data_IF_541856019929
#
_entry.id   IF_541856019929
#
_cell.length_a   1.000
_cell.length_b   1.000
_cell.length_c   1.000
_cell.angle_alpha   90.00
_cell.angle_beta   90.00
_cell.angle_gamma   90.00
#
_symmetry.space_group_name_H-M   'P 1'
#
loop_
_entity.id
_entity.type
_entity.pdbx_description
1 polymer ?
#
# COMPACT_ATOMS: atom_id res chain seq x y z
N UNK A 1 29.64 0.25 -36.68
CA UNK A 1 28.64 0.71 -35.92
C UNK A 1 28.20 0.18 -34.58
N UNK A 2 28.68 -1.01 -34.36
CA UNK A 2 28.55 -1.21 -32.67
C UNK A 2 28.94 -0.87 -31.38
N UNK A 3 30.53 -0.48 -31.92
CA UNK A 3 31.34 0.42 -31.10
C UNK A 3 31.41 1.86 -30.60
N UNK A 4 30.47 2.63 -31.37
CA UNK A 4 30.47 4.03 -31.52
C UNK A 4 29.08 4.12 -30.72
N UNK A 5 28.39 3.17 -30.98
CA UNK A 5 26.81 3.10 -30.50
C UNK A 5 26.95 2.55 -28.23
N UNK A 6 28.19 1.81 -28.35
CA UNK A 6 28.63 1.81 -27.34
C UNK A 6 29.16 2.86 -26.41
N UNK A 7 29.96 3.66 -27.09
CA UNK A 7 30.59 4.76 -26.74
C UNK A 7 29.80 6.08 -26.30
N UNK A 8 28.79 6.14 -27.39
CA UNK A 8 27.59 7.17 -27.23
C UNK A 8 26.91 6.68 -25.72
N UNK A 9 26.55 6.01 -25.41
CA UNK A 9 25.51 5.44 -24.26
C UNK A 9 26.80 5.11 -22.75
N UNK A 10 27.73 5.00 -22.79
CA UNK A 10 29.04 5.17 -22.27
C UNK A 10 28.63 7.16 -21.50
N UNK A 11 29.09 7.70 -22.61
CA UNK A 11 28.91 9.29 -22.45
C UNK A 11 27.91 9.72 -21.86
N UNK A 12 26.52 9.05 -22.59
CA UNK A 12 25.12 9.69 -21.74
C UNK A 12 25.34 9.29 -20.24
N UNK A 13 25.49 7.86 -19.92
CA UNK A 13 25.70 7.34 -18.62
C UNK A 13 26.39 8.43 -17.99
N UNK A 14 27.37 9.04 -18.60
CA UNK A 14 28.47 9.55 -17.21
C UNK A 14 27.85 10.83 -17.28
N UNK A 15 27.57 11.96 -18.63
CA UNK A 15 26.80 12.90 -18.21
C UNK A 15 25.44 12.89 -17.37
N UNK A 16 24.86 12.26 -17.36
CA UNK A 16 23.41 11.71 -16.61
C UNK A 16 24.59 11.77 -15.03
N UNK A 17 26.08 11.00 -14.74
CA UNK A 17 26.14 11.17 -13.23
C UNK A 17 26.90 12.44 -12.68
N UNK A 18 27.24 13.57 -13.73
CA UNK A 18 27.56 14.82 -12.99
C UNK A 18 26.68 15.52 -13.23
N UNK A 19 25.48 15.41 -13.19
CA UNK A 19 24.51 16.89 -12.99
C UNK A 19 24.52 16.57 -11.37
N UNK A 20 24.85 16.18 -10.78
CA UNK A 20 24.13 15.15 -9.73
C UNK A 20 24.39 15.93 -7.76
N UNK A 21 25.81 17.17 -8.44
CA UNK A 21 25.97 18.22 -7.44
C UNK A 21 25.25 19.64 -7.56
N UNK A 22 23.78 19.39 -7.09
CA UNK A 22 23.02 20.40 -6.49
C UNK A 22 22.37 20.33 -5.71
N UNK A 23 22.63 21.02 -4.66
CA UNK A 23 21.84 20.88 -3.20
C UNK A 23 21.58 19.95 -2.55
N UNK A 24 21.85 19.10 -1.57
CA UNK A 24 21.24 18.00 -1.04
C UNK A 24 20.66 18.60 -0.20
N UNK A 25 19.35 18.06 -0.51
CA UNK A 25 18.32 17.74 0.41
C UNK A 25 18.90 16.47 1.62
N UNK A 26 19.46 16.49 3.39
CA UNK A 26 19.97 15.24 3.45
C UNK A 26 18.94 14.28 3.51
N UNK A 27 17.41 14.62 3.19
CA UNK A 27 16.24 14.03 3.65
C UNK A 27 16.61 13.16 2.57
N UNK A 28 16.42 14.08 1.30
CA UNK A 28 15.91 13.71 -0.48
C UNK A 28 17.05 13.93 -1.37
N UNK A 29 18.03 13.73 -1.30
CA UNK A 29 19.34 13.41 -2.10
C UNK A 29 18.98 13.89 -4.05
N UNK A 30 17.81 13.03 -4.12
CA UNK A 30 17.47 13.53 -5.65
C UNK A 30 16.44 13.98 -5.38
N UNK A 31 16.34 14.99 -4.57
CA UNK A 31 14.49 15.88 -4.87
C UNK A 31 13.93 16.27 -6.28
N UNK A 32 15.42 17.08 -6.76
CA UNK A 32 14.94 17.63 -8.00
C UNK A 32 14.51 16.56 -9.03
N UNK A 33 15.13 15.65 -9.21
CA UNK A 33 14.52 14.23 -9.98
C UNK A 33 13.62 13.56 -9.84
N UNK A 34 12.98 13.47 -8.21
CA UNK A 34 12.29 13.00 -8.06
C UNK A 34 10.68 14.26 -8.14
N UNK A 35 11.17 15.18 -7.72
CA UNK A 35 10.20 16.31 -7.91
C UNK A 35 9.86 16.56 -9.85
N UNK A 36 10.62 16.64 -10.59
CA UNK A 36 10.13 16.24 -11.81
C UNK A 36 9.69 15.15 -12.20
N UNK A 37 9.95 13.94 -12.02
CA UNK A 37 9.06 12.93 -12.27
C UNK A 37 7.63 12.63 -11.35
N UNK A 38 7.36 13.23 -10.34
CA UNK A 38 6.39 13.44 -9.44
C UNK A 38 5.48 14.04 -10.40
N UNK A 39 6.24 15.28 -11.38
CA UNK A 39 5.30 16.24 -11.81
C UNK A 39 4.55 15.64 -13.43
N UNK A 40 6.10 14.42 -13.79
CA UNK A 40 5.20 13.95 -15.06
C UNK A 40 4.52 12.87 -14.68
N UNK A 41 4.34 11.86 -13.46
CA UNK A 41 3.65 11.26 -13.51
C UNK A 41 2.29 11.89 -13.02
N UNK A 42 1.72 12.86 -12.60
CA UNK A 42 0.85 13.70 -11.56
C UNK A 42 0.00 14.28 -13.15
N UNK A 43 1.15 14.88 -14.46
CA UNK A 43 0.20 15.23 -15.79
C UNK A 43 -0.23 14.07 -16.36
N UNK A 44 0.35 12.74 -16.27
CA UNK A 44 -0.55 11.50 -17.18
C UNK A 44 -1.07 11.20 -16.31
N UNK A 45 -1.38 11.00 -14.82
CA UNK A 45 -2.77 10.86 -13.78
C UNK A 45 -3.59 11.99 -14.28
N UNK A 46 -3.72 12.89 -14.02
CA UNK A 46 -4.68 14.21 -14.41
C UNK A 46 -5.21 13.87 -16.23
N UNK A 47 -4.03 13.97 -16.68
CA UNK A 47 -4.68 13.90 -18.09
C UNK A 47 -5.31 12.75 -18.68
N UNK A 48 -4.63 11.41 -18.21
CA UNK A 48 -5.76 10.07 -18.37
C UNK A 48 -6.16 8.95 -17.67
N UNK A 49 -5.12 8.61 -16.32
CA UNK A 49 -5.56 7.97 -15.36
C UNK A 49 -6.96 7.87 -14.73
N UNK A 50 -7.13 9.42 -14.05
CA UNK A 50 -7.75 9.85 -13.24
C UNK A 50 -8.89 9.96 -14.16
N UNK A 51 -9.10 10.47 -15.48
CA UNK A 51 -10.77 10.79 -15.97
C UNK A 51 -11.18 9.09 -16.43
N UNK A 52 -10.15 8.39 -16.28
CA UNK A 52 -10.55 6.99 -17.04
C UNK A 52 -11.22 6.27 -15.57
N UNK A 53 -10.41 6.40 -14.31
CA UNK A 53 -10.92 5.77 -13.23
C UNK A 53 -12.10 6.57 -12.40
N UNK A 54 -12.90 7.95 -13.07
CA UNK A 54 -13.89 7.81 -12.58
C UNK A 54 -15.31 8.02 -13.62
N UNK A 55 -14.91 7.41 -14.93
CA UNK A 55 -15.47 6.51 -16.04
C UNK A 55 -15.69 5.82 -15.24
N UNK A 56 -15.19 4.76 -14.84
CA UNK A 56 -14.81 3.42 -14.71
C UNK A 56 -15.70 3.38 -13.25
N UNK A 57 -15.39 4.22 -11.77
CA UNK A 57 -16.29 4.37 -10.80
C UNK A 57 -17.66 4.39 -11.11
N UNK A 58 -17.89 5.31 -11.99
CA UNK A 58 -19.37 5.64 -12.02
C UNK A 58 -20.34 4.68 -13.26
N UNK A 59 -19.75 3.78 -14.28
CA UNK A 59 -20.00 3.05 -14.92
C UNK A 59 -20.73 1.84 -14.49
N UNK A 60 -19.61 1.23 -13.30
CA UNK A 60 -19.40 0.07 -12.91
C UNK A 60 -20.01 0.00 -11.50
N UNK A 61 -20.80 -0.96 -11.68
CA UNK A 61 -21.59 -0.73 -10.17
C UNK A 61 -20.24 -1.58 -8.84
N UNK A 62 -20.77 -1.13 -7.84
CA UNK A 62 -19.58 -1.39 -6.93
C UNK A 62 -19.43 -2.55 -6.74
N UNK A 63 -20.26 -3.90 -6.65
CA UNK A 63 -19.68 -5.56 -6.78
C UNK A 63 -18.84 -5.87 -7.96
N UNK A 64 -18.92 -5.10 -8.91
CA UNK A 64 -18.02 -5.17 -10.33
C UNK A 64 -16.66 -4.64 -9.57
N UNK A 65 -16.63 -3.80 -9.42
CA UNK A 65 -14.93 -3.12 -8.69
C UNK A 65 -14.90 -4.02 -7.76
N UNK A 66 -15.08 -4.46 -6.55
CA UNK A 66 -14.85 -5.39 -5.91
C UNK A 66 -14.37 -6.80 -6.42
N UNK A 67 -15.31 -7.49 -7.12
CA UNK A 67 -15.10 -8.13 -8.02
C UNK A 67 -13.38 -8.48 -8.55
N UNK A 68 -13.39 -7.40 -9.23
CA UNK A 68 -12.03 -7.02 -9.85
C UNK A 68 -10.92 -7.21 -9.30
N UNK A 69 -11.15 -5.74 -8.09
CA UNK A 69 -10.08 -5.72 -7.01
C UNK A 69 -9.48 -6.92 -6.46
N UNK A 70 -10.81 -8.26 -5.90
CA UNK A 70 -10.38 -9.25 -5.49
C UNK A 70 -9.71 -10.39 -6.44
N UNK A 71 -10.13 -10.45 -7.72
CA UNK A 71 -9.54 -10.95 -8.43
C UNK A 71 -7.89 -10.87 -8.94
N UNK A 72 -7.69 -9.44 -8.54
CA UNK A 72 -5.91 -9.53 -9.07
C UNK A 72 -5.51 -9.31 -7.82
N UNK A 73 -6.02 -9.15 -6.55
CA UNK A 73 -5.53 -9.19 -5.00
C UNK A 73 -5.42 -10.75 -5.04
N UNK A 74 -6.31 -12.01 -5.58
CA UNK A 74 -6.30 -13.40 -5.37
C UNK A 74 -4.54 -13.89 -6.68
N UNK A 75 -4.85 -12.69 -7.44
CA UNK A 75 -3.04 -13.50 -8.40
C UNK A 75 -2.07 -12.31 -7.34
N UNK A 76 -1.96 -11.37 -6.72
CA UNK A 76 -1.03 -10.65 -5.68
C UNK A 76 -0.75 -11.94 -4.91
N UNK A 77 -1.85 -12.08 -4.10
CA UNK A 77 -1.66 -13.20 -3.14
C UNK A 77 -0.46 -14.31 -2.95
N UNK A 78 -0.60 -14.77 -4.08
CA UNK A 78 0.88 -16.26 -4.57
C UNK A 78 1.78 -15.02 -4.47
N UNK A 79 2.50 -14.23 -5.02
CA UNK A 79 3.83 -13.85 -4.46
C UNK A 79 3.80 -13.24 -3.32
N UNK A 80 2.53 -12.76 -2.66
CA UNK A 80 2.68 -12.42 -1.48
C UNK A 80 3.00 -13.57 -0.65
N UNK A 81 2.44 -14.65 -1.09
CA UNK A 81 2.86 -16.14 0.14
C UNK A 81 4.34 -16.43 -0.18
N UNK A 82 4.57 -16.46 -1.14
CA UNK A 82 6.36 -16.62 -1.81
C UNK A 82 7.05 -15.55 -0.49
N UNK A 83 6.88 -14.23 -0.50
CA UNK A 83 8.04 -13.10 0.21
C UNK A 83 7.63 -13.55 1.50
N UNK A 84 6.55 -14.03 2.09
CA UNK A 84 6.07 -14.41 3.58
C UNK A 84 7.42 -15.29 3.42
N UNK A 85 7.00 -16.66 3.14
CA UNK A 85 8.26 -18.10 2.83
C UNK A 85 9.67 -17.22 3.03
N UNK A 86 9.73 -16.86 1.94
CA UNK A 86 11.59 -15.73 1.95
C UNK A 86 11.44 -14.87 3.24
N UNK A 87 10.71 -14.47 3.90
CA UNK A 87 11.00 -13.95 4.81
C UNK A 87 10.90 -14.82 6.25
N UNK A 88 10.48 -16.00 6.24
CA UNK A 88 10.11 -16.99 7.34
C UNK A 88 9.04 -17.11 7.70
N UNK A 89 8.15 -15.94 7.43
CA UNK A 89 6.79 -15.98 8.40
C UNK A 89 5.81 -17.15 7.83
N UNK A 90 6.11 -18.31 8.18
CA UNK A 90 5.44 -19.51 7.73
C UNK A 90 3.84 -19.36 7.90
N UNK A 91 3.36 -19.17 9.40
CA UNK A 91 1.79 -19.13 9.28
C UNK A 91 1.46 -17.90 8.20
N UNK A 92 1.62 -17.12 8.10
CA UNK A 92 1.41 -15.87 7.10
C UNK A 92 1.28 -16.16 5.73
N UNK A 93 2.71 -17.16 5.37
CA UNK A 93 2.57 -17.74 3.83
C UNK A 93 1.72 -18.54 3.16
N UNK A 94 1.76 -19.78 4.82
CA UNK A 94 0.13 -20.90 4.70
C UNK A 94 -1.22 -19.79 4.78
N UNK A 95 -1.30 -19.19 5.49
CA UNK A 95 -2.49 -18.41 5.27
C UNK A 95 -3.05 -17.70 3.79
N UNK A 96 -2.02 -17.05 3.12
CA UNK A 96 -2.10 -16.52 1.70
C UNK A 96 -2.07 -17.68 0.94
N UNK A 97 -1.93 -18.63 0.89
CA UNK A 97 -1.78 -20.13 0.25
C UNK A 97 -2.98 -20.74 0.27
N UNK A 98 -3.37 -20.76 1.72
CA UNK A 98 -4.95 -20.85 1.88
C UNK A 98 -6.28 -20.15 1.12
N UNK A 99 -6.14 -19.12 1.04
CA UNK A 99 -6.70 -17.83 0.84
C UNK A 99 -6.67 -17.68 -0.98
N UNK A 100 -5.55 -18.07 -1.39
CA UNK A 100 -5.45 -18.29 -2.80
C UNK A 100 -5.97 -19.62 -3.10
N UNK A 101 -5.93 -20.53 -2.54
CA UNK A 101 -6.78 -21.81 -2.51
C UNK A 101 -8.28 -21.70 -2.47
N UNK A 102 -8.61 -21.45 -1.53
CA UNK A 102 -9.89 -21.52 -1.61
C UNK A 102 -10.75 -20.05 -2.36
N UNK A 103 -10.02 -18.85 -2.69
CA UNK A 103 -10.81 -18.04 -3.30
C UNK A 103 -10.76 -18.15 -4.96
N UNK A 104 -9.98 -19.34 -5.27
CA UNK A 104 -9.67 -19.47 -7.03
C UNK A 104 -10.75 -21.24 -6.83
N UNK A 105 -10.87 -21.76 -6.13
CA UNK A 105 -11.89 -22.46 -6.37
C UNK A 105 -13.34 -22.02 -5.87
N UNK A 106 -13.38 -21.84 -4.50
CA UNK A 106 -14.94 -21.48 -4.27
C UNK A 106 -15.30 -20.05 -4.50
N UNK A 107 -14.56 -19.01 -4.69
CA UNK A 107 -14.86 -17.85 -4.99
C UNK A 107 -14.53 -17.47 -6.33
N UNK A 108 -15.27 -18.42 -7.45
CA UNK A 108 -14.68 -18.47 -8.86
C UNK A 108 -13.52 -17.68 -9.36
N UNK A 109 -12.30 -18.36 -8.84
CA UNK A 109 -11.49 -17.40 -9.35
C UNK A 109 -10.46 -16.17 -9.41
N UNK A 110 -11.19 -16.32 -7.88
CA UNK A 110 -11.02 -14.97 -6.62
C UNK A 110 -11.42 -13.89 -7.42
N UNK A 111 -12.89 -13.59 -7.94
CA UNK A 111 -13.65 -13.06 -7.75
C UNK A 111 -14.33 -12.34 -6.61
N UNK A 112 -14.99 -13.63 -6.07
CA UNK A 112 -15.34 -13.72 -4.33
C UNK A 112 -14.25 -14.36 -3.47
N UNK A 113 -14.31 -13.08 -2.25
CA UNK A 113 -13.17 -13.20 -1.29
C UNK A 113 -13.53 -14.09 -0.62
N UNK A 114 -14.11 -15.24 -0.24
CA UNK A 114 -14.33 -16.39 0.50
C UNK A 114 -13.64 -16.57 1.90
N UNK A 115 -11.90 -16.34 1.52
CA UNK A 115 -10.90 -16.93 2.63
C UNK A 115 -11.24 -15.72 4.03
N UNK A 116 -11.50 -14.29 3.29
CA UNK A 116 -12.05 -13.44 4.45
C UNK A 116 -12.88 -13.87 5.22
N UNK A 117 -13.81 -14.16 4.40
CA UNK A 117 -15.42 -14.85 4.93
C UNK A 117 -14.95 -16.00 6.20
N UNK A 118 -14.00 -16.79 5.37
CA UNK A 118 -13.34 -18.16 6.31
C UNK A 118 -11.85 -17.27 7.13
N UNK A 119 -11.95 -16.50 7.86
CA UNK A 119 -11.21 -15.71 8.50
C UNK A 119 -9.42 -15.86 8.30
N UNK A 120 -9.54 -16.50 7.25
CA UNK A 120 -7.82 -16.27 6.34
C UNK A 120 -7.01 -14.37 6.53
N UNK A 121 -6.26 -14.11 7.20
CA UNK A 121 -5.82 -13.15 7.32
C UNK A 121 -5.27 -12.79 5.49
N UNK A 122 -5.11 -11.31 5.12
CA UNK A 122 -4.65 -11.00 4.00
C UNK A 122 -3.59 -10.61 4.15
N UNK A 123 -2.44 -10.61 3.58
CA UNK A 123 -1.09 -9.63 3.55
C UNK A 123 -0.55 -9.22 2.55
N UNK A 124 0.33 -8.19 3.01
CA UNK A 124 0.93 -7.58 1.53
C UNK A 124 2.12 -7.48 1.23
N UNK A 125 2.96 -8.54 0.92
CA UNK A 125 3.83 -8.78 0.82
C UNK A 125 4.56 -8.76 -0.54
N UNK A 126 6.06 -7.76 -0.60
CA UNK A 126 6.89 -7.75 -1.94
C UNK A 126 8.55 -8.25 -1.57
N UNK A 127 9.17 -8.12 -2.70
CA UNK A 127 10.66 -8.54 -2.35
C UNK A 127 10.95 -7.25 -2.02
N UNK A 128 11.33 -6.36 -2.20
CA UNK A 128 11.65 -4.63 -1.56
C UNK A 128 11.42 -4.88 0.27
N UNK A 129 10.25 -5.85 0.54
CA UNK A 129 9.94 -6.24 1.93
C UNK A 129 10.96 -7.27 2.72
N UNK A 130 11.16 -8.29 1.45
CA UNK A 130 11.99 -9.61 1.98
C UNK A 130 13.11 -8.80 2.00
N UNK A 131 13.80 -7.84 1.35
CA UNK A 131 15.09 -7.31 1.10
C UNK A 131 15.67 -6.58 2.27
N UNK A 132 14.72 -5.86 3.08
CA UNK A 132 14.72 -5.22 4.10
C UNK A 132 14.59 -5.60 4.98
N UNK A 133 13.92 -6.86 5.40
CA UNK A 133 13.34 -7.93 6.55
C UNK A 133 15.21 -8.49 6.74
N UNK A 134 15.98 -9.02 5.69
CA UNK A 134 17.22 -9.48 5.54
C UNK A 134 18.56 -8.19 5.78
N UNK A 135 17.78 -7.39 6.18
CA UNK A 135 18.89 -5.99 6.35
C UNK A 135 19.09 -5.13 5.42
N UNK A 136 18.73 -5.25 4.06
CA UNK A 136 18.89 -4.14 2.99
C UNK A 136 18.83 -2.86 3.06
N UNK A 137 19.40 -1.93 3.67
CA UNK A 137 18.59 -0.46 3.62
C UNK A 137 18.28 -0.01 2.88
N UNK A 138 16.95 0.42 3.00
CA UNK A 138 16.08 1.04 2.13
C UNK A 138 16.51 2.00 0.90
N UNK A 139 17.77 3.15 1.36
CA UNK A 139 18.42 3.90 0.67
C UNK A 139 17.42 5.00 0.62
N UNK A 140 18.00 6.30 -0.30
CA UNK A 140 17.53 7.09 -0.42
C UNK A 140 15.47 7.26 -1.14
N UNK A 141 14.63 8.10 -1.20
CA UNK A 141 13.57 8.05 -1.88
C UNK A 141 13.94 8.14 -3.27
N UNK A 142 13.04 7.82 -4.24
CA UNK A 142 13.46 7.85 -5.59
C UNK A 142 11.70 7.99 -6.35
N UNK A 143 11.42 8.62 -7.01
CA UNK A 143 9.96 8.68 -7.86
C UNK A 143 10.53 8.13 -9.09
N UNK A 144 9.81 6.78 -9.92
CA UNK A 144 9.66 6.54 -10.53
C UNK A 144 8.81 7.09 -11.80
N UNK A 145 8.73 7.25 -12.61
CA UNK A 145 8.01 7.17 -13.94
C UNK A 145 7.03 6.32 -13.89
N UNK A 146 5.87 6.43 -14.05
CA UNK A 146 4.96 5.85 -14.35
C UNK A 146 4.26 5.08 -13.07
N UNK A 147 5.15 4.58 -12.29
CA UNK A 147 5.30 3.76 -11.05
C UNK A 147 5.30 4.74 -9.82
N UNK A 148 5.62 5.95 -9.72
CA UNK A 148 5.39 6.54 -8.41
C UNK A 148 6.33 6.42 -7.45
N UNK A 149 5.89 6.49 -6.49
CA UNK A 149 6.81 6.43 -4.87
C UNK A 149 7.33 5.21 -4.38
N UNK A 150 8.65 5.67 -4.55
CA UNK A 150 9.79 3.89 -3.88
C UNK A 150 11.04 4.37 -3.08
N UNK A 151 11.88 3.53 -3.23
CA UNK A 151 13.01 3.21 -2.63
C UNK A 151 14.09 2.97 -3.49
N UNK A 152 15.26 3.47 -3.14
CA UNK A 152 16.36 2.21 -4.30
C UNK A 152 16.26 0.92 -3.89
N UNK A 153 16.28 0.26 -2.81
CA UNK A 153 16.02 -0.73 -2.36
C UNK A 153 14.88 -1.12 -3.34
N UNK A 154 14.04 -0.56 -3.17
CA UNK A 154 12.41 -1.29 -3.32
C UNK A 154 12.32 -0.79 -5.31
N UNK A 155 13.60 0.13 -5.81
CA UNK A 155 13.35 0.16 -7.53
C UNK A 155 14.24 -0.94 -7.91
N UNK A 156 15.08 -1.86 -7.16
CA UNK A 156 15.59 -2.66 -7.91
C UNK A 156 15.14 -3.84 -7.42
N UNK A 157 14.09 -4.09 -6.37
CA UNK A 157 13.05 -4.67 -6.53
C UNK A 157 12.34 -5.46 -7.42
N UNK A 158 11.54 -4.16 -7.77
CA UNK A 158 10.94 -4.19 -8.46
C UNK A 158 10.42 -4.90 -9.85
N UNK A 159 11.51 -5.20 -10.54
CA UNK A 159 11.49 -6.26 -11.77
C UNK A 159 11.36 -7.72 -11.19
N UNK A 160 11.97 -8.05 -9.81
CA UNK A 160 11.35 -9.41 -9.06
C UNK A 160 9.99 -9.11 -9.06
N UNK A 161 8.99 -8.29 -8.60
CA UNK A 161 7.78 -8.21 -8.35
C UNK A 161 7.06 -8.63 -9.60
N UNK A 162 7.42 -7.93 -10.75
CA UNK A 162 6.69 -7.86 -11.97
C UNK A 162 6.72 -9.56 -12.61
N UNK A 163 7.77 -9.79 -12.01
CA UNK A 163 7.89 -11.59 -12.59
C UNK A 163 7.57 -12.41 -11.92
N UNK A 164 6.97 -11.89 -10.53
CA UNK A 164 6.36 -12.75 -9.36
C UNK A 164 4.86 -12.74 -9.52
N UNK A 165 4.04 -11.59 -10.49
CA UNK A 165 2.78 -11.83 -10.85
C UNK A 165 2.05 -12.82 -11.90
N UNK A 166 1.46 -13.44 -11.56
CA UNK A 166 1.01 -14.06 -12.47
C UNK A 166 0.32 -13.81 -13.94
N UNK A 167 0.12 -12.34 -13.70
CA UNK A 167 -0.53 -11.49 -14.91
C UNK A 167 0.33 -11.71 -15.60
N UNK A 168 1.35 -11.77 -15.41
CA UNK A 168 2.77 -11.38 -16.33
C UNK A 168 2.91 -12.14 -17.48
N UNK A 169 2.57 -13.44 -17.33
CA UNK A 169 2.64 -14.41 -18.54
C UNK A 169 1.16 -14.88 -19.39
N UNK A 170 0.02 -13.92 -18.82
CA UNK A 170 -0.74 -14.43 -19.45
C UNK A 170 -0.73 -13.54 -21.01
N UNK A 171 -1.34 -14.74 -22.04
CA UNK A 171 -1.43 -14.59 -23.22
C UNK A 171 -3.10 -15.15 -23.38
N UNK A 172 -3.19 -13.95 -24.75
CA UNK A 172 -2.25 -13.52 -25.68
C UNK A 172 -1.80 -11.76 -25.26
N UNK A 173 -0.72 -11.43 -25.63
CA UNK A 173 -0.33 -9.92 -24.77
C UNK A 173 -1.68 -8.81 -24.90
N UNK A 174 -2.19 -8.66 -26.04
CA UNK A 174 -3.39 -7.89 -25.93
C UNK A 174 -4.58 -8.05 -24.82
N UNK A 175 -4.92 -8.72 -24.56
CA UNK A 175 -5.85 -9.60 -23.24
C UNK A 175 -4.83 -8.97 -21.87
N UNK A 176 -3.24 -9.32 -21.56
CA UNK A 176 -2.78 -9.06 -20.80
C UNK A 176 -2.66 -7.44 -20.19
N UNK A 177 -2.70 -6.70 -21.57
CA UNK A 177 -2.35 -5.23 -21.59
C UNK A 177 -3.78 -4.97 -21.33
N UNK A 178 -4.85 -5.03 -22.10
CA UNK A 178 -6.22 -4.74 -21.16
C UNK A 178 -6.53 -4.71 -19.75
N UNK A 179 -6.29 -6.13 -19.44
CA UNK A 179 -6.05 -6.36 -18.03
C UNK A 179 -5.24 -5.73 -16.88
N UNK A 180 -3.98 -5.47 -17.32
CA UNK A 180 -3.10 -4.90 -16.11
C UNK A 180 -3.60 -3.27 -16.41
N UNK A 181 -4.45 -3.00 -17.60
CA UNK A 181 -4.91 -1.29 -17.49
C UNK A 181 -5.81 -1.26 -17.09
N UNK A 182 -7.19 -2.18 -16.97
CA UNK A 182 -8.40 -2.01 -15.87
C UNK A 182 -7.43 -2.36 -14.55
N UNK A 183 -6.65 -3.30 -13.96
CA UNK A 183 -5.69 -2.95 -12.98
C UNK A 183 -5.57 -1.49 -12.62
N UNK A 184 -5.02 -1.42 -13.17
CA UNK A 184 -4.08 0.72 -13.17
C UNK A 184 -5.55 1.07 -12.53
N UNK A 185 -6.73 1.29 -13.58
CA UNK A 185 -7.63 1.86 -13.25
C UNK A 185 -8.88 1.77 -11.81
N UNK A 186 -9.03 0.09 -12.05
CA UNK A 186 -9.44 0.24 -10.34
C UNK A 186 -8.58 0.40 -9.48
N UNK A 187 -7.22 0.13 -9.35
CA UNK A 187 -6.49 1.21 -7.97
C UNK A 187 -6.48 2.09 -7.84
N UNK A 188 -6.28 3.25 -9.03
CA UNK A 188 -6.77 4.36 -9.10
C UNK A 188 -8.40 5.06 -8.49
N UNK A 189 -9.26 4.16 -8.99
CA UNK A 189 -10.69 4.55 -9.01
C UNK A 189 -10.58 4.20 -7.44
N UNK A 190 -9.98 3.13 -6.69
CA UNK A 190 -10.21 2.73 -5.07
C UNK A 190 -9.88 4.10 -3.95
N UNK A 191 -9.12 4.87 -4.73
CA UNK A 191 -8.35 6.22 -3.88
C UNK A 191 -8.93 7.67 -4.23
N UNK A 192 -9.82 7.61 -4.89
CA UNK A 192 -10.33 8.84 -5.91
C UNK A 192 -10.42 9.73 -4.81
N UNK A 193 -11.39 9.38 -3.49
CA UNK A 193 -11.70 10.58 -3.11
C UNK A 193 -10.97 10.79 -1.62
N UNK A 194 -9.83 10.09 -1.29
CA UNK A 194 -8.71 10.36 -0.65
C UNK A 194 -7.61 11.29 -0.97
N UNK A 195 -7.52 10.79 -2.88
CA UNK A 195 -6.60 11.89 -3.43
C UNK A 195 -6.93 13.29 -3.62
N UNK A 196 -8.42 13.29 -3.94
CA UNK A 196 -8.91 14.89 -4.19
C UNK A 196 -8.54 15.48 -2.72
N UNK A 197 -8.98 14.82 -1.33
CA UNK A 197 -8.60 15.76 -0.26
C UNK A 197 -7.39 15.89 -0.06
N UNK A 198 -6.05 15.34 -0.32
CA UNK A 198 -5.16 15.25 -0.39
C UNK A 198 -4.68 16.49 -1.78
N UNK A 199 -5.08 16.74 -2.55
CA UNK A 199 -5.14 17.87 -3.76
C UNK A 199 -5.59 19.01 -3.52
N UNK A 200 -6.89 18.91 -2.56
CA UNK A 200 -6.87 20.28 -2.09
C UNK A 200 -6.02 20.56 -0.67
N UNK A 201 -5.84 20.36 0.24
CA UNK A 201 -5.57 20.31 1.74
C UNK A 201 -3.76 20.54 1.81
N UNK A 202 -3.53 19.99 0.80
CA UNK A 202 -1.69 19.79 0.74
C UNK A 202 -1.19 21.29 0.45
N UNK A 203 0.07 21.94 1.32
CA UNK A 203 0.44 23.22 0.73
C UNK A 203 1.56 22.31 -0.25
N UNK A 204 2.44 21.65 0.15
CA UNK A 204 3.41 20.81 -0.74
C UNK A 204 2.99 19.00 -1.00
N UNK A 205 1.71 18.56 -2.18
CA UNK A 205 1.83 18.11 -2.34
C UNK A 205 2.93 16.33 -2.17
N UNK A 206 4.19 17.06 -2.99
CA UNK A 206 5.38 16.50 -3.21
C UNK A 206 5.57 15.81 -1.86
N UNK A 207 5.98 16.58 -0.75
CA UNK A 207 6.54 16.29 0.13
C UNK A 207 5.74 15.44 1.29
N UNK A 208 4.30 16.09 0.96
CA UNK A 208 3.45 15.11 1.85
C UNK A 208 3.35 13.47 1.49
N UNK A 209 3.09 13.45 -0.20
CA UNK A 209 3.13 11.74 -0.57
C UNK A 209 4.52 11.10 -0.14
N UNK A 210 5.97 11.85 -0.21
CA UNK A 210 6.70 11.31 -0.09
C UNK A 210 7.28 10.50 1.18
N UNK A 211 6.75 11.55 2.60
CA UNK A 211 6.95 11.40 4.12
C UNK A 211 5.62 9.88 4.30
N UNK A 212 4.95 10.23 3.84
CA UNK A 212 3.83 9.02 4.07
C UNK A 212 3.78 7.97 3.59
N UNK A 213 4.64 7.72 2.47
CA UNK A 213 5.22 6.73 1.50
C UNK A 213 6.53 6.15 2.72
N UNK A 214 7.40 7.22 2.52
CA UNK A 214 8.32 6.84 3.95
C UNK A 214 7.75 5.89 4.70
N UNK A 215 7.30 6.72 5.82
CA UNK A 215 6.45 6.38 7.20
C UNK A 215 6.04 4.70 6.57
N UNK A 216 5.00 4.75 5.86
CA UNK A 216 4.25 3.73 5.48
C UNK A 216 5.02 2.50 5.11
N UNK A 217 5.83 2.92 4.15
CA UNK A 217 7.10 2.09 3.92
C UNK A 217 7.88 1.04 4.94
N UNK A 218 8.17 2.09 5.75
CA UNK A 218 9.00 1.66 6.96
C UNK A 218 7.86 0.03 8.02
N UNK A 219 6.83 0.75 8.13
CA UNK A 219 5.75 0.01 9.05
C UNK A 219 5.82 -1.40 8.18
N UNK A 220 5.76 -1.24 6.85
CA UNK A 220 5.43 -2.51 6.18
C UNK A 220 6.95 -3.69 6.36
N UNK A 221 8.09 -3.07 6.50
CA UNK A 221 9.19 -3.87 6.27
C UNK A 221 9.41 -4.52 7.35
N UNK A 222 8.74 -3.56 8.70
CA UNK A 222 8.63 -4.39 10.08
C UNK A 222 7.92 -4.52 10.54
N UNK A 223 6.85 -5.17 10.19
CA UNK A 223 5.42 -5.24 10.21
C UNK A 223 4.71 -4.45 11.49
N UNK A 224 4.90 -3.31 11.71
CA UNK A 224 4.85 -2.50 12.34
C UNK A 224 5.07 -2.20 13.60
N UNK A 225 6.15 -3.02 14.16
CA UNK A 225 7.56 -2.52 15.08
C UNK A 225 8.43 -2.04 14.47
N UNK A 226 8.64 -1.12 14.37
CA UNK A 226 9.22 -0.41 13.81
C UNK A 226 10.59 -0.11 14.83
N UNK A 227 12.02 -0.62 14.34
CA UNK A 227 13.15 -0.17 15.85
C UNK A 227 13.00 1.41 15.72
N UNK A 228 12.67 1.59 16.92
CA UNK A 228 13.55 3.38 17.43
C UNK A 228 14.79 2.92 16.58
N UNK A 229 14.69 3.86 15.71
CA UNK A 229 15.88 4.56 14.97
C UNK A 229 15.87 5.78 15.30
N UNK A 230 17.32 6.07 15.18
CA UNK A 230 17.82 7.23 15.60
C UNK A 230 17.33 8.87 14.58
N UNK A 231 16.18 8.85 14.01
CA UNK A 231 15.21 9.89 13.28
C UNK A 231 14.41 10.38 14.09
N UNK A 232 14.27 10.04 14.85
CA UNK A 232 12.97 10.42 16.53
C UNK A 232 13.32 12.06 16.64
N UNK A 233 14.55 12.79 15.85
CA UNK A 233 15.22 14.00 16.41
C UNK A 233 14.64 15.24 15.55
N UNK A 234 13.67 14.88 14.24
CA UNK A 234 13.49 15.73 13.10
C UNK A 234 11.32 15.73 13.46
N UNK A 235 11.00 14.94 14.18
CA UNK A 235 9.00 15.55 14.79
C UNK A 235 9.89 16.90 15.23
N UNK A 236 9.82 18.16 14.50
CA UNK A 236 9.77 19.29 15.44
C UNK A 236 9.19 18.98 16.81
N UNK A 237 9.79 19.85 17.67
CA UNK A 237 9.54 19.65 19.03
C UNK A 237 7.89 19.30 19.11
N UNK A 238 7.69 18.04 19.46
CA UNK A 238 6.27 17.77 20.13
C UNK A 238 6.41 18.26 21.96
N UNK A 239 5.96 19.32 21.83
CA UNK A 239 5.65 20.02 23.32
C UNK A 239 5.52 18.64 23.96
N UNK A 240 7.15 18.57 25.00
CA UNK A 240 7.00 17.23 25.81
C UNK A 240 6.34 18.29 26.84
N UNK A 241 4.87 17.37 26.93
CA UNK A 241 4.32 17.97 28.33
C UNK A 241 5.45 16.84 29.41
N UNK A 242 6.02 17.64 30.22
CA UNK A 242 6.41 17.46 31.23
C UNK A 242 5.62 16.36 31.87
N UNK A 243 5.49 15.44 31.85
CA UNK A 243 4.68 14.69 33.13
C UNK A 243 5.86 14.24 34.24
N UNK A 244 5.61 14.48 35.19
CA UNK A 244 6.47 14.99 36.54
C UNK A 244 6.66 13.18 36.72
N UNK A 245 8.21 12.65 37.04
CA UNK A 245 8.40 11.39 37.04
C UNK A 245 7.81 10.89 37.87
N UNK A 246 7.07 9.99 38.18
CA UNK A 246 6.34 8.80 39.26
C UNK A 246 7.77 8.02 39.84
N UNK A 247 8.10 8.34 41.01
CA UNK A 247 9.25 7.71 41.81
C UNK A 247 8.60 6.32 42.34
N UNK A 248 9.39 5.49 41.28
CA UNK A 248 8.80 4.08 41.75
C UNK A 248 9.67 3.70 43.47
N UNK A 249 8.93 3.85 44.79
CA UNK A 249 8.75 2.94 45.44
C UNK A 249 7.54 2.30 46.07
N UNK A 250 7.10 1.17 45.88
CA UNK A 250 6.36 0.57 47.01
C UNK A 250 4.90 1.16 47.04
N UNK A 251 3.94 0.68 46.29
CA UNK A 251 2.43 1.14 47.19
C UNK A 251 1.82 -0.49 45.88
N UNK A 252 1.45 -1.82 46.89
CA UNK A 252 0.86 -3.23 45.90
C UNK A 252 -0.61 -2.48 44.85
N UNK A 253 -0.19 -3.45 43.63
CA UNK A 253 -1.61 -3.06 42.74
C UNK A 253 -3.06 -3.16 43.33
N UNK A 254 -3.88 -2.26 43.48
CA UNK A 254 -4.98 -2.92 42.92
C UNK A 254 -5.52 -3.40 41.99
N UNK A 255 -6.28 -4.51 42.52
CA UNK A 255 -6.92 -5.75 41.54
C UNK A 255 -7.95 -4.93 40.34
N UNK A 256 -7.60 -5.76 39.20
CA UNK A 256 -8.26 -4.92 38.13
C UNK A 256 -10.18 -4.92 38.34
N UNK A 257 -10.32 -3.29 37.92
CA UNK A 257 -11.80 -3.04 37.99
C UNK A 257 -12.68 -3.57 36.86
N UNK A 258 -13.53 -4.97 37.52
CA UNK A 258 -14.45 -5.56 36.73
C UNK A 258 -15.57 -4.40 35.54
N UNK A 259 -15.00 -5.31 34.20
CA UNK A 259 -15.38 -4.55 33.02
C UNK A 259 -17.10 -4.18 33.12
N UNK A 260 -17.78 -3.07 33.26
CA UNK A 260 -19.35 -2.70 32.92
C UNK A 260 -20.42 -3.93 32.17
N UNK A 261 -20.83 -4.63 32.29
CA UNK A 261 -21.73 -5.40 31.82
C UNK A 261 -22.96 -4.68 31.62
N UNK A 262 -23.12 -4.14 30.34
CA UNK A 262 -24.27 -3.19 29.90
C UNK A 262 -25.47 -4.35 29.02
N UNK A 263 -26.53 -4.75 30.57
CA UNK A 263 -27.94 -5.24 30.14
C UNK A 263 -28.67 -3.94 29.14
N UNK A 264 -29.14 -5.33 28.09
CA UNK A 264 -30.11 -4.81 27.11
C UNK A 264 -31.28 -5.16 27.51
N UNK A 265 -32.15 -4.41 28.57
CA UNK A 265 -33.53 -4.19 28.91
C UNK A 265 -34.46 -3.94 27.57
N UNK A 266 -34.79 -5.48 27.20
CA UNK A 266 -35.78 -5.87 26.31
C UNK A 266 -37.42 -4.79 26.72
N UNK A 267 -37.71 -4.09 26.07
CA UNK A 267 -39.24 -3.17 26.68
C UNK A 267 -40.23 -3.29 25.58
N UNK A 268 -40.71 -4.32 26.38
CA UNK A 268 -41.61 -5.37 25.08
C UNK A 268 -43.29 -4.53 24.93
N UNK A 269 -43.19 -3.13 25.23
CA UNK A 269 -44.33 -2.45 25.38
C UNK A 269 -44.55 -1.64 23.44
N UNK A 270 -43.98 -1.80 22.74
CA UNK A 270 -44.30 -1.29 20.96
C UNK A 270 -44.53 -2.50 20.34
N UNK A 271 -44.76 -3.67 20.05
CA UNK A 271 -45.10 -4.43 19.74
C UNK A 271 -47.20 -4.90 19.73
N UNK A 272 -47.58 -4.18 20.79
CA UNK A 272 -48.98 -4.09 20.97
C UNK A 272 -50.14 -3.54 20.34
N UNK A 273 -49.15 -2.78 19.29
CA UNK A 273 -50.25 -0.89 19.29
C UNK A 273 -50.00 -1.18 17.59
N UNK A 274 -49.31 -1.98 16.66
CA UNK A 274 -49.28 -1.68 15.50
C UNK A 274 -49.86 -3.55 14.94
N UNK A 275 -50.50 -4.02 15.55
CA UNK A 275 -51.78 -5.02 15.08
C UNK A 275 -53.30 -4.59 15.00
N UNK A 276 -53.14 -3.78 15.06
CA UNK A 276 -54.77 -3.33 16.25
C UNK A 276 -55.32 -2.08 14.85
N UNK A 277 -54.31 -1.89 13.57
CA UNK A 277 -54.54 -0.93 12.62
C UNK A 277 -54.68 -1.37 11.20
N UNK A 278 -54.64 -3.00 11.56
CA UNK A 278 -54.55 -4.13 9.79
C UNK A 278 -56.35 -4.59 9.93
N UNK A 279 -57.11 -4.04 10.76
CA UNK A 279 -58.41 -4.45 9.98
C UNK A 279 -59.35 -3.53 10.84
N UNK A 280 -59.61 -2.70 10.29
CA UNK A 280 -60.27 -1.90 9.69
C UNK A 280 -60.06 -1.63 7.98
#
# INVERSE_FOLDING_TARGET
>A
MRSALKIKISILAAALLLTGCATTNPKDPFEDFNRAMFTFNDTVDQAAIKPAAEVYSTLLPQFVQIGINNFFGNLGDVWTGVNNFLQGKIADGLSDVMRVAVNTTMGFGGVLDIGSEAGLVKHKEDFGQTLGKWGVASGPYLVLPILGSSTVRDTFATPLDFKGDPWHYKAPVHVRNVGSTIRVIDLRSSVLDASNLVEEAALDRYVFIRDAYMQRRQSKVFDGEVPSSTYEHDVGPTAAEDLPAINDKGAAMPEPAEKPVVKLEQNDTVATTLVTEAKQ
#
